data_IF_600104406408
#
_entry.id   IF_600104406408
#
_cell.length_a   1.000
_cell.length_b   1.000
_cell.length_c   1.000
_cell.angle_alpha   90.00
_cell.angle_beta   90.00
_cell.angle_gamma   90.00
#
_symmetry.space_group_name_H-M   'P 1'
#
loop_
_entity.id
_entity.type
_entity.pdbx_description
1 polymer ?
#
# COMPACT_ATOMS: atom_id res chain seq x y z
N UNK A 1 -0.22 6.42 -15.30
CA UNK A 1 -0.71 5.48 -14.88
C UNK A 1 -1.86 4.97 -14.01
N UNK A 2 -2.45 3.97 -13.52
CA UNK A 2 -3.90 4.19 -13.48
C UNK A 2 -3.08 4.20 -11.36
N UNK A 3 -3.52 5.07 -10.97
CA UNK A 3 -3.35 5.45 -9.76
C UNK A 3 -3.38 4.13 -8.59
N UNK A 4 -4.27 3.45 -8.74
CA UNK A 4 -4.78 2.61 -7.92
C UNK A 4 -3.83 1.10 -7.79
N UNK A 5 -2.91 1.34 -8.96
CA UNK A 5 -1.93 -0.34 -9.57
C UNK A 5 -0.51 0.00 -8.78
N UNK A 6 -0.61 1.59 -8.66
CA UNK A 6 0.94 1.53 -7.77
C UNK A 6 1.30 0.93 -6.50
N UNK A 7 -0.09 1.45 -5.29
CA UNK A 7 0.34 0.72 -3.84
C UNK A 7 0.00 -1.09 -4.28
N UNK A 8 -0.96 -1.16 -5.39
CA UNK A 8 -0.70 -2.74 -5.27
C UNK A 8 0.55 -3.42 -5.39
N UNK A 9 1.23 -2.72 -6.98
CA UNK A 9 2.97 -3.11 -7.35
C UNK A 9 3.97 -3.11 -5.97
N UNK A 10 3.64 -2.08 -5.19
CA UNK A 10 4.39 -2.35 -4.20
C UNK A 10 4.41 -3.59 -3.64
N UNK A 11 3.33 -4.04 -2.91
CA UNK A 11 2.89 -4.78 -2.35
C UNK A 11 3.19 -6.10 -3.13
N UNK A 12 2.86 -5.85 -4.47
CA UNK A 12 3.36 -7.82 -5.44
C UNK A 12 5.07 -7.05 -5.02
N UNK A 13 5.98 -6.69 -5.33
CA UNK A 13 7.26 -6.18 -5.08
C UNK A 13 7.87 -6.74 -3.95
N UNK A 14 7.20 -6.21 -2.96
CA UNK A 14 7.19 -7.06 -1.76
C UNK A 14 7.44 -8.68 -1.42
N UNK A 15 7.41 -9.31 -2.38
CA UNK A 15 6.98 -11.11 -2.56
C UNK A 15 6.07 -11.51 -1.23
N UNK A 16 4.95 -11.21 -1.19
CA UNK A 16 3.95 -11.13 -0.23
C UNK A 16 4.48 -10.53 1.66
N UNK A 17 5.17 -10.41 1.37
CA UNK A 17 6.31 -9.86 2.95
C UNK A 17 5.33 -8.44 2.85
N UNK A 18 4.52 -8.49 4.12
CA UNK A 18 4.06 -7.47 5.00
C UNK A 18 4.61 -6.10 5.27
N UNK A 19 4.16 -5.28 4.92
CA UNK A 19 4.30 -3.91 4.99
C UNK A 19 4.13 -3.52 5.98
N UNK A 20 4.67 -3.02 6.94
CA UNK A 20 4.77 -2.58 8.44
C UNK A 20 4.34 -1.37 8.53
N UNK A 21 3.31 -1.06 9.16
CA UNK A 21 3.09 0.44 9.42
C UNK A 21 2.01 1.20 7.93
N UNK A 22 1.19 2.02 8.07
CA UNK A 22 0.54 2.59 6.62
C UNK A 22 1.81 3.81 6.73
N UNK A 23 2.34 4.58 7.92
CA UNK A 23 3.27 5.44 7.43
C UNK A 23 4.28 5.46 6.49
N UNK A 24 4.72 3.89 6.55
CA UNK A 24 5.95 3.40 6.01
C UNK A 24 5.82 3.08 4.48
N UNK A 25 4.26 2.97 4.24
CA UNK A 25 3.44 2.56 2.94
C UNK A 25 3.51 4.00 2.09
N UNK A 26 3.06 4.41 2.46
CA UNK A 26 3.26 6.19 2.48
C UNK A 26 4.32 6.59 1.39
N UNK A 27 5.27 6.56 2.89
CA UNK A 27 6.74 6.66 1.83
C UNK A 27 7.32 6.02 0.72
N UNK A 28 7.33 4.57 1.01
CA UNK A 28 7.46 3.71 -0.27
C UNK A 28 6.69 4.22 -1.62
N UNK A 29 4.92 4.56 -1.02
CA UNK A 29 4.54 5.22 -2.67
C UNK A 29 5.53 6.56 -3.27
N UNK A 30 5.55 7.12 -1.96
CA UNK A 30 6.07 8.65 -2.45
C UNK A 30 7.37 8.43 -3.31
N UNK A 31 8.58 7.26 -2.62
CA UNK A 31 9.76 7.17 -3.44
C UNK A 31 9.29 6.68 -4.60
N UNK A 32 8.60 5.84 -4.70
CA UNK A 32 8.57 4.84 -5.79
C UNK A 32 7.95 5.98 -6.79
N UNK A 33 7.40 6.86 -6.57
CA UNK A 33 6.52 8.13 -8.24
C UNK A 33 7.21 8.60 -8.28
N UNK A 34 8.44 8.84 -7.17
CA UNK A 34 9.45 10.49 -7.61
C UNK A 34 10.54 9.62 -8.41
N UNK A 35 11.26 9.13 -8.03
CA UNK A 35 12.51 7.79 -8.94
C UNK A 35 12.12 7.18 -9.51
N UNK A 36 11.19 6.45 -9.77
CA UNK A 36 11.03 5.41 -10.57
C UNK A 36 10.29 5.80 -11.73
N UNK A 37 8.78 6.74 -11.41
CA UNK A 37 8.01 6.86 -12.65
C UNK A 37 7.80 8.31 -12.98
N UNK A 38 8.70 9.79 -11.98
CA UNK A 38 8.69 10.95 -12.68
C UNK A 38 7.52 11.48 -12.78
N UNK A 39 6.29 10.33 -11.95
CA UNK A 39 4.74 10.96 -12.24
C UNK A 39 4.16 11.09 -10.98
N UNK A 40 3.70 12.67 -10.75
CA UNK A 40 3.24 12.93 -9.33
C UNK A 40 1.31 12.11 -9.43
N UNK A 41 1.30 10.78 -9.00
CA UNK A 41 0.07 10.28 -9.48
C UNK A 41 -1.04 10.66 -7.52
N UNK A 42 -0.25 10.81 -6.56
CA UNK A 42 -0.49 11.41 -5.37
C UNK A 42 0.14 12.26 -5.24
N UNK A 43 -0.79 13.51 -4.37
CA UNK A 43 -0.11 14.61 -4.03
C UNK A 43 -0.13 14.58 -2.13
N UNK A 44 1.46 14.75 -2.09
CA UNK A 44 2.32 14.49 -1.16
C UNK A 44 2.01 15.92 -0.17
N UNK A 45 1.81 16.03 1.05
CA UNK A 45 2.53 16.89 1.87
C UNK A 45 3.24 16.72 3.27
N UNK A 46 4.11 17.45 3.44
CA UNK A 46 5.09 17.27 4.76
C UNK A 46 3.97 16.94 5.86
N UNK A 47 4.04 15.76 6.62
CA UNK A 47 3.16 15.39 7.57
C UNK A 47 4.55 15.45 8.78
N UNK A 48 3.73 15.32 10.58
CA UNK A 48 4.38 14.90 11.16
C UNK A 48 5.74 13.89 11.25
N UNK A 49 5.58 12.80 10.20
CA UNK A 49 6.08 11.72 10.48
C UNK A 49 6.82 11.38 8.85
N UNK A 50 6.80 12.22 7.89
CA UNK A 50 6.78 12.22 6.90
C UNK A 50 6.15 12.55 5.80
N UNK A 51 5.93 12.43 4.47
CA UNK A 51 5.20 12.50 3.42
C UNK A 51 3.87 11.75 3.32
N UNK A 52 2.68 12.87 3.62
CA UNK A 52 1.42 12.02 3.56
C UNK A 52 0.71 12.68 3.03
N UNK A 53 -0.33 11.09 2.34
CA UNK A 53 -1.25 11.76 1.39
C UNK A 53 -2.45 11.12 1.56
N UNK A 54 -3.85 12.49 2.15
CA UNK A 54 -5.22 11.87 2.40
C UNK A 54 -5.92 10.84 1.02
N UNK A 55 -5.38 11.40 -0.34
CA UNK A 55 -5.80 10.71 -1.23
C UNK A 55 -5.46 9.09 -1.58
N UNK A 56 -4.24 9.01 -1.01
CA UNK A 56 -3.48 7.48 -0.79
C UNK A 56 -4.01 6.68 0.09
N UNK A 57 -4.19 7.43 1.35
CA UNK A 57 -4.66 6.81 2.35
C UNK A 57 -6.08 5.92 2.21
N UNK A 58 -7.12 7.14 1.64
CA UNK A 58 -8.31 7.04 0.99
C UNK A 58 -8.43 5.40 0.59
N UNK A 59 -7.62 5.50 -0.86
CA UNK A 59 -7.53 4.69 -1.89
C UNK A 59 -6.72 3.01 -1.24
N UNK A 60 -6.18 3.16 -0.41
CA UNK A 60 -5.49 2.25 0.27
C UNK A 60 -6.71 1.90 1.32
N UNK A 61 -7.48 2.50 1.51
CA UNK A 61 -8.42 1.72 2.70
C UNK A 61 -9.58 1.32 1.79
N UNK A 62 -9.92 1.84 0.32
CA UNK A 62 -10.52 1.44 -0.19
C UNK A 62 -10.25 -0.12 -1.42
N UNK A 63 -9.14 -0.47 -0.80
CA UNK A 63 -8.43 -1.52 -1.68
C UNK A 63 -8.61 -2.28 -0.54
N UNK A 64 -8.70 -1.87 0.69
CA UNK A 64 -9.16 -3.27 1.87
C UNK A 64 -10.37 -3.56 1.94
N UNK A 65 -11.33 -2.62 1.60
CA UNK A 65 -12.83 -2.99 1.81
C UNK A 65 -12.81 -3.43 0.57
N UNK A 66 -12.37 -3.63 -0.83
CA UNK A 66 -12.64 -4.47 -2.17
C UNK A 66 -11.78 -5.56 -1.83
N UNK A 67 -10.94 -5.87 -0.83
CA UNK A 67 -10.23 -7.23 -0.59
C UNK A 67 -9.52 -7.13 -1.24
N UNK A 68 -8.59 -6.45 -1.80
CA UNK A 68 -7.42 -6.21 -2.69
C UNK A 68 -6.21 -6.60 -1.35
N UNK A 69 -6.49 -5.72 -0.53
CA UNK A 69 -4.76 -5.29 0.63
C UNK A 69 -6.17 -6.01 1.66
N UNK A 70 -4.74 -7.02 2.46
CA UNK A 70 -5.20 -7.57 4.30
C UNK A 70 -4.61 -6.66 4.88
N UNK A 71 -5.49 -6.00 5.88
CA UNK A 71 -4.65 -4.88 6.47
C UNK A 71 -4.98 -5.78 8.23
N UNK A 72 -4.01 -6.08 8.64
CA UNK A 72 -3.84 -6.68 10.21
C UNK A 72 -3.24 -5.70 11.18
N UNK A 73 -4.14 -5.46 12.37
CA UNK A 73 -3.31 -4.95 13.71
C UNK A 73 -3.71 -5.95 14.70
N UNK A 74 -1.92 -5.67 15.16
CA UNK A 74 -1.73 -6.91 16.45
C UNK A 74 -1.37 -6.01 17.42
N UNK A 75 -2.18 -5.98 18.72
CA UNK A 75 -1.84 -5.20 19.77
C UNK A 75 -0.60 -6.18 20.34
N UNK A 76 0.58 -5.83 21.12
CA UNK A 76 1.22 -6.86 21.37
C UNK A 76 1.29 -6.47 23.22
N UNK A 77 0.94 -7.11 23.69
CA UNK A 77 0.67 -7.46 24.81
C UNK A 77 1.89 -6.93 26.57
N UNK A 78 3.10 -6.47 26.10
CA UNK A 78 3.98 -5.78 26.83
C UNK A 78 4.31 -4.51 26.64
N UNK A 79 3.25 -3.59 25.81
CA UNK A 79 3.53 -2.56 25.70
C UNK A 79 2.04 -1.90 24.67
N UNK A 80 1.24 -1.11 24.94
CA UNK A 80 0.22 -0.89 23.91
C UNK A 80 0.25 0.21 22.70
N UNK A 81 1.15 -0.51 21.86
CA UNK A 81 1.54 -0.50 20.59
C UNK A 81 0.90 -0.85 19.65
N UNK A 82 -0.26 -0.46 19.14
CA UNK A 82 -0.80 -0.79 17.16
C UNK A 82 0.36 -1.12 16.50
N UNK A 83 0.31 -2.49 15.99
CA UNK A 83 1.16 -2.63 14.98
C UNK A 83 0.16 -2.93 13.61
N UNK A 84 0.01 -2.24 12.76
CA UNK A 84 -0.63 -2.04 11.22
C UNK A 84 0.14 -3.11 10.54
N UNK A 85 0.07 -3.98 10.35
CA UNK A 85 0.68 -5.15 8.74
C UNK A 85 -0.02 -4.65 7.91
N UNK A 86 0.62 -4.49 6.25
CA UNK A 86 -0.55 -4.91 4.76
C UNK A 86 -0.42 -5.86 3.99
N UNK A 87 -0.81 -6.44 3.78
CA UNK A 87 -0.29 -7.72 2.40
C UNK A 87 -1.17 -7.31 1.46
N UNK A 88 -0.47 -8.34 0.35
CA UNK A 88 -1.34 -8.42 -0.92
C UNK A 88 -2.60 -9.57 -0.40
N UNK A 89 -3.76 -9.32 -1.09
CA UNK A 89 -4.24 -10.09 -0.50
C UNK A 89 -4.21 -11.67 -1.86
N UNK A 90 -4.16 -12.90 -1.82
CA UNK A 90 -3.50 -13.55 -2.83
C UNK A 90 -4.77 -13.96 -3.70
N UNK A 91 -6.20 -12.61 -3.43
CA UNK A 91 -6.98 -13.08 -4.58
C UNK A 91 -6.65 -12.68 -5.79
N UNK A 92 -5.93 -13.77 -6.49
CA UNK A 92 -6.46 -13.98 -7.83
C UNK A 92 -6.23 -13.40 -9.23
N UNK A 93 -5.08 -12.74 -9.05
CA UNK A 93 -4.37 -12.08 -10.96
C UNK A 93 -3.81 -13.85 -11.27
N UNK A 94 -5.20 -14.36 -11.28
CA UNK A 94 -5.03 -15.63 -12.82
C UNK A 94 -6.35 -15.57 -13.26
N UNK A 95 -6.56 -14.60 -14.17
CA UNK A 95 -7.65 -14.46 -15.03
C UNK A 95 -7.19 -12.86 -16.09
N UNK A 96 -6.08 -13.13 -16.92
CA UNK A 96 -6.77 -12.58 -17.93
C UNK A 96 -5.20 -13.51 -18.83
N UNK A 97 -5.88 -14.56 -19.79
CA UNK A 97 -5.90 -14.90 -20.78
C UNK A 97 -4.51 -15.97 -21.22
N UNK A 98 -4.88 -17.47 -20.84
CA UNK A 98 -4.75 -17.92 -21.75
C UNK A 98 -5.62 -18.24 -22.77
N UNK A 99 -5.49 -19.16 -24.09
CA UNK A 99 -6.73 -19.46 -25.16
C UNK A 99 -6.70 -18.06 -25.67
N UNK A 100 -7.22 -17.59 -27.11
CA UNK A 100 -6.92 -18.57 -28.34
C UNK A 100 -5.55 -17.71 -29.13
#
# INVERSE_FOLDING_TARGET
MNKKLLPLSLLRAADETAIEGITRFQKLVFLAQREELDEELYPFKAGKYGPFSKTLYDDIDRLVEEGFITQSSRETSSSARMKNRCTCSRQTVRRQSRTV
#
